data_IF_940907338632
#
_entry.id   IF_940907338632
#
_cell.length_a   1.000
_cell.length_b   1.000
_cell.length_c   1.000
_cell.angle_alpha   90.00
_cell.angle_beta   90.00
_cell.angle_gamma   90.00
#
_symmetry.space_group_name_H-M   'P 1'
#
loop_
_entity.id
_entity.type
_entity.pdbx_description
1 polymer ?
#
# COMPACT_ATOMS: atom_id res chain seq x y z
N UNK A 1 -2.88 22.20 0.84
CA UNK A 1 -3.13 20.75 0.75
C UNK A 1 -4.81 20.70 0.12
N UNK A 2 -4.45 19.90 -0.61
CA UNK A 2 -5.34 20.29 -1.67
C UNK A 2 -6.32 18.63 -1.00
N UNK A 3 -7.66 18.73 -0.85
CA UNK A 3 -8.55 17.13 -0.68
C UNK A 3 -8.07 15.86 -1.22
N UNK A 4 -7.95 16.53 -2.85
CA UNK A 4 -7.29 15.47 -3.70
C UNK A 4 -6.01 14.84 -3.07
N UNK A 5 -5.02 16.12 -2.76
CA UNK A 5 -3.31 15.24 -2.66
C UNK A 5 -3.89 14.51 -1.34
N UNK A 6 -4.49 14.67 -0.19
CA UNK A 6 -4.49 14.01 0.65
C UNK A 6 -4.87 12.98 0.67
N UNK A 7 -6.17 12.69 -0.28
CA UNK A 7 -6.62 11.25 -0.90
C UNK A 7 -5.70 10.47 -1.22
N UNK A 8 -5.00 11.22 -2.69
CA UNK A 8 -4.20 10.01 -3.12
C UNK A 8 -2.72 10.19 -2.11
N UNK A 9 -2.39 10.50 -1.39
CA UNK A 9 -1.59 10.04 -0.85
C UNK A 9 -1.93 8.81 0.03
N UNK A 10 -2.88 9.10 1.05
CA UNK A 10 -3.66 7.95 1.61
C UNK A 10 -3.86 6.63 1.28
N UNK A 11 -4.32 6.62 -0.50
CA UNK A 11 -4.29 5.79 -1.31
C UNK A 11 -2.89 4.73 -1.50
N UNK A 12 -2.23 5.63 -1.90
CA UNK A 12 -0.57 5.33 -2.03
C UNK A 12 -0.18 4.34 -0.75
N UNK A 13 -0.22 4.96 0.60
CA UNK A 13 0.11 4.44 1.37
C UNK A 13 -0.06 2.94 1.46
N UNK A 14 -1.50 2.94 1.41
CA UNK A 14 -2.26 2.06 1.56
C UNK A 14 -2.14 0.68 0.98
N UNK A 15 -1.59 1.03 -0.64
CA UNK A 15 -1.29 0.67 -1.74
C UNK A 15 0.12 -0.46 -1.16
N UNK A 16 1.12 0.43 -0.87
CA UNK A 16 2.30 0.16 -0.60
C UNK A 16 2.53 -0.74 0.84
N UNK A 17 1.52 -0.47 1.93
CA UNK A 17 1.27 -1.45 2.49
C UNK A 17 0.68 -3.03 2.31
N UNK A 18 -0.01 -3.00 1.61
CA UNK A 18 -0.79 -4.41 1.17
C UNK A 18 0.10 -4.93 0.12
N UNK A 19 1.00 -4.08 -0.85
CA UNK A 19 1.59 -4.80 -1.36
C UNK A 19 3.08 -5.58 -0.71
N UNK A 20 3.32 -5.25 0.05
CA UNK A 20 4.35 -5.59 1.21
C UNK A 20 3.45 -6.80 2.16
N UNK A 21 2.52 -6.57 2.60
CA UNK A 21 2.27 -7.58 3.35
C UNK A 21 1.98 -9.32 1.80
N UNK A 22 1.70 -8.63 1.05
CA UNK A 22 1.18 -9.90 0.13
C UNK A 22 2.75 -10.42 -0.29
N UNK A 23 3.56 -9.66 -0.57
CA UNK A 23 5.11 -10.20 -0.79
C UNK A 23 5.43 -10.72 0.05
N UNK A 24 5.01 -10.13 1.41
CA UNK A 24 5.65 -11.24 2.85
C UNK A 24 4.89 -12.40 2.83
N UNK A 25 3.67 -12.70 2.45
CA UNK A 25 3.01 -13.83 2.34
C UNK A 25 3.27 -14.78 1.75
N UNK A 26 3.78 -14.25 0.34
CA UNK A 26 4.38 -15.35 -0.57
C UNK A 26 5.74 -16.25 -0.55
N UNK A 27 6.65 -15.29 0.46
CA UNK A 27 7.92 -15.88 0.72
C UNK A 27 7.66 -16.82 1.25
N UNK A 28 6.76 -17.24 2.36
CA UNK A 28 6.36 -18.28 2.90
C UNK A 28 5.78 -19.77 1.90
N UNK A 29 5.45 -19.58 1.10
CA UNK A 29 4.88 -20.45 0.21
C UNK A 29 5.91 -20.93 -1.04
N UNK A 30 7.24 -20.72 -0.59
CA UNK A 30 8.37 -21.29 -1.52
C UNK A 30 8.96 -22.21 -0.82
#
# INVERSE_FOLDING_TARGET
MDTVTVIRVAAALLAVVFLGILIMRRKKTA
#
